data_IF_415895878479
#
_entry.id   IF_415895878479
#
_cell.length_a   1.000
_cell.length_b   1.000
_cell.length_c   1.000
_cell.angle_alpha   90.00
_cell.angle_beta   90.00
_cell.angle_gamma   90.00
#
_symmetry.space_group_name_H-M   'P 1'
#
loop_
_entity.id
_entity.type
_entity.pdbx_description
1 polymer ?
#
# COMPACT_ATOMS: atom_id res chain seq x y z
N UNK A 1 -18.74 36.45 -15.64
CA UNK A 1 -18.10 35.90 -16.27
C UNK A 1 -17.34 34.54 -15.83
N UNK A 2 -17.19 33.39 -15.93
CA UNK A 2 -16.21 32.43 -15.12
C UNK A 2 -14.78 32.87 -15.71
N UNK A 3 -13.94 33.07 -15.26
CA UNK A 3 -12.85 33.32 -15.46
C UNK A 3 -11.93 32.03 -16.35
N UNK A 4 -11.39 32.36 -16.95
CA UNK A 4 -10.37 31.10 -17.96
C UNK A 4 -9.94 29.94 -17.24
N UNK A 5 -9.72 30.49 -15.96
CA UNK A 5 -8.91 29.19 -15.05
C UNK A 5 -9.55 28.43 -14.31
N UNK A 6 -10.65 29.50 -14.37
CA UNK A 6 -11.86 28.05 -13.68
C UNK A 6 -12.52 27.36 -14.58
N UNK A 7 -12.52 27.73 -15.69
CA UNK A 7 -12.74 26.41 -16.89
C UNK A 7 -11.89 25.66 -17.41
N UNK A 8 -10.14 25.63 -17.09
CA UNK A 8 -9.81 24.40 -17.05
C UNK A 8 -9.53 23.75 -15.79
N UNK A 9 -10.08 24.35 -14.97
CA UNK A 9 -9.77 22.98 -13.45
C UNK A 9 -11.23 22.35 -13.70
N UNK A 10 -12.07 23.25 -14.40
CA UNK A 10 -13.55 22.37 -14.67
C UNK A 10 -13.29 21.14 -16.11
N UNK A 11 -12.71 21.66 -17.16
CA UNK A 11 -12.96 20.78 -18.08
C UNK A 11 -11.78 19.48 -17.21
N UNK A 12 -10.65 19.40 -16.83
CA UNK A 12 -9.90 18.22 -16.10
C UNK A 12 -10.71 17.70 -15.09
N UNK A 13 -11.25 18.59 -13.78
CA UNK A 13 -12.68 17.53 -13.15
C UNK A 13 -13.71 16.91 -14.24
N UNK A 14 -13.85 17.36 -14.90
CA UNK A 14 -14.88 16.64 -16.66
C UNK A 14 -14.23 15.29 -16.91
N UNK A 15 -12.73 15.02 -16.72
CA UNK A 15 -11.54 13.99 -16.95
C UNK A 15 -11.29 13.54 -16.13
N UNK A 16 -11.98 13.26 -14.86
CA UNK A 16 -11.64 12.67 -13.97
C UNK A 16 -10.50 12.72 -13.20
N UNK A 17 -9.60 13.75 -13.46
CA UNK A 17 -8.63 13.94 -12.73
C UNK A 17 -8.48 15.13 -11.73
N UNK A 18 -8.14 14.91 -10.27
CA UNK A 18 -8.17 15.66 -9.16
C UNK A 18 -7.36 16.46 -9.78
N UNK A 19 -7.53 17.56 -9.12
CA UNK A 19 -6.71 19.02 -9.69
C UNK A 19 -6.58 19.71 -8.73
N UNK A 20 -5.38 19.81 -8.20
CA UNK A 20 -4.44 21.27 -7.65
C UNK A 20 -4.08 22.43 -8.57
N UNK A 21 -4.63 23.31 -7.82
CA UNK A 21 -4.41 25.05 -8.43
C UNK A 21 -3.36 25.64 -7.65
N UNK A 22 -2.57 26.72 -7.96
CA UNK A 22 -1.56 27.17 -7.05
C UNK A 22 -2.14 28.58 -7.61
N UNK A 23 -2.53 29.97 -6.62
CA UNK A 23 -2.64 31.00 -6.93
C UNK A 23 -2.18 32.12 -6.56
N UNK A 24 -2.12 32.97 -6.74
CA UNK A 24 -1.41 34.06 -5.69
C UNK A 24 -2.19 35.64 -5.99
N UNK A 25 -3.03 35.92 -6.92
CA UNK A 25 -4.41 36.89 -7.17
C UNK A 25 -5.36 36.64 -6.36
N UNK A 26 -5.85 37.91 -6.12
CA UNK A 26 -7.72 37.85 -6.26
C UNK A 26 -8.22 37.40 -7.33
N UNK A 27 -7.49 37.84 -8.72
CA UNK A 27 -8.22 37.02 -9.85
C UNK A 27 -8.41 35.45 -9.86
N UNK A 28 -7.59 34.36 -8.62
CA UNK A 28 -6.89 33.49 -8.99
C UNK A 28 -8.13 32.92 -8.00
N UNK A 29 -8.47 33.75 -7.01
CA UNK A 29 -9.65 33.07 -6.04
C UNK A 29 -10.70 32.14 -6.64
N UNK A 30 -11.50 32.63 -7.88
CA UNK A 30 -12.88 31.45 -8.11
C UNK A 30 -12.06 30.40 -8.54
N UNK A 31 -11.00 30.27 -8.98
CA UNK A 31 -10.36 28.98 -10.04
C UNK A 31 -9.75 27.98 -8.44
N UNK A 32 -9.27 28.53 -7.80
CA UNK A 32 -8.91 28.16 -6.52
C UNK A 32 -9.49 27.38 -5.50
N UNK A 33 -10.80 28.13 -5.13
CA UNK A 33 -11.88 27.74 -4.96
C UNK A 33 -12.83 26.32 -5.47
N UNK A 34 -12.71 26.59 -7.15
CA UNK A 34 -12.58 25.64 -7.77
C UNK A 34 -12.32 24.13 -7.61
N UNK A 35 -11.09 24.30 -7.82
CA UNK A 35 -10.07 23.12 -7.84
C UNK A 35 -10.33 22.06 -6.08
N UNK A 36 -10.54 21.06 -6.54
CA UNK A 36 -10.31 20.02 -5.43
C UNK A 36 -9.34 19.92 -4.34
N UNK A 37 -8.00 20.85 -4.71
CA UNK A 37 -7.14 21.37 -3.88
C UNK A 37 -6.82 22.74 -4.11
N UNK A 38 -6.80 24.14 -3.68
CA UNK A 38 -6.05 25.42 -3.42
C UNK A 38 -5.40 25.50 -3.32
N UNK A 39 -4.02 25.85 -3.52
CA UNK A 39 -2.96 26.49 -3.01
C UNK A 39 -2.50 27.87 -3.10
N UNK A 40 -2.38 28.36 -1.83
CA UNK A 40 -2.24 30.24 -1.70
C UNK A 40 -0.43 30.17 -1.06
N UNK A 41 0.21 30.61 -3.01
CA UNK A 41 1.40 30.94 -2.50
C UNK A 41 1.40 31.71 -1.16
N UNK A 42 3.11 31.68 -0.67
CA UNK A 42 3.39 32.44 0.26
C UNK A 42 3.11 33.87 0.30
N UNK A 43 3.47 34.36 -1.11
CA UNK A 43 3.47 36.45 -0.90
C UNK A 43 2.12 35.95 -1.45
N UNK A 44 0.92 35.41 -1.47
CA UNK A 44 -0.35 35.51 -2.19
C UNK A 44 -1.15 36.66 -1.52
N UNK A 45 -2.17 37.22 -2.13
CA UNK A 45 -3.22 38.04 -1.50
C UNK A 45 -3.89 37.81 -1.06
N UNK A 46 -4.74 38.58 0.24
CA UNK A 46 -5.47 37.86 1.60
C UNK A 46 -6.58 37.35 0.66
N UNK A 47 -7.17 37.60 -0.25
CA UNK A 47 -8.10 37.32 -1.02
C UNK A 47 -8.23 35.99 -1.92
N UNK A 48 -6.54 35.49 -2.19
CA UNK A 48 -6.43 34.33 -2.89
C UNK A 48 -6.30 33.61 -1.52
N UNK A 49 -5.31 33.74 -0.32
CA UNK A 49 -5.42 32.80 0.30
C UNK A 49 -6.90 32.52 1.56
N UNK A 50 -7.42 33.21 1.51
CA UNK A 50 -9.10 33.08 2.06
C UNK A 50 -9.84 32.51 1.12
N UNK A 51 -9.72 32.08 -0.28
CA UNK A 51 -9.92 31.30 -1.19
C UNK A 51 -9.10 29.93 -1.33
N UNK A 52 -8.35 29.53 -0.96
CA UNK A 52 -7.23 28.79 -0.40
C UNK A 52 -7.41 27.64 0.06
N UNK A 53 -7.55 26.21 0.20
CA UNK A 53 -7.34 25.14 1.09
C UNK A 53 -5.96 25.08 1.84
N UNK A 54 -4.70 25.74 1.58
CA UNK A 54 -4.05 25.15 2.40
C UNK A 54 -2.98 26.80 1.19
N UNK A 55 -1.96 26.97 2.21
CA UNK A 55 -1.58 28.31 2.44
C UNK A 55 -0.21 28.00 2.59
N UNK A 56 0.76 28.46 1.46
CA UNK A 56 2.13 28.09 1.89
C UNK A 56 2.71 28.78 2.48
N UNK A 57 4.15 28.85 3.50
CA UNK A 57 4.55 29.45 4.11
C UNK A 57 5.52 29.94 3.66
N UNK A 58 6.64 29.18 2.54
CA UNK A 58 7.77 29.32 2.10
C UNK A 58 7.44 28.86 0.49
N UNK A 59 7.94 30.21 -0.79
CA UNK A 59 7.57 30.09 -1.88
C UNK A 59 8.91 29.05 -2.47
N UNK A 60 7.72 28.31 -3.63
CA UNK A 60 8.53 27.09 -4.59
C UNK A 60 7.86 25.75 -4.86
N UNK A 61 8.00 25.66 -5.88
CA UNK A 61 7.11 24.51 -6.28
C UNK A 61 7.91 23.11 -5.35
N UNK A 62 8.74 23.07 -5.27
CA UNK A 62 9.50 22.21 -3.88
C UNK A 62 8.51 21.93 -2.40
N UNK A 63 7.97 22.95 -2.12
CA UNK A 63 7.43 22.56 -0.54
C UNK A 63 5.91 22.07 -1.15
N UNK A 64 5.33 21.95 -2.32
CA UNK A 64 3.91 21.38 -2.94
C UNK A 64 4.74 20.29 -3.28
N UNK A 65 5.59 20.23 -3.56
CA UNK A 65 5.72 18.24 -3.70
C UNK A 65 6.05 18.16 -2.45
N UNK A 66 7.00 18.71 -1.55
CA UNK A 66 6.61 17.87 -0.22
C UNK A 66 5.98 17.66 0.55
N UNK A 67 4.95 18.50 0.17
CA UNK A 67 3.34 18.20 1.23
C UNK A 67 2.81 17.42 0.67
N UNK A 68 2.86 17.31 -0.77
CA UNK A 68 2.01 15.60 -1.92
C UNK A 68 2.23 14.77 -1.05
N UNK A 69 3.91 14.63 -1.21
CA UNK A 69 4.70 13.57 -0.43
C UNK A 69 4.60 13.25 1.32
N UNK A 70 4.29 14.14 1.97
CA UNK A 70 3.85 13.59 3.16
C UNK A 70 2.32 13.94 3.67
N UNK A 71 1.30 13.92 2.63
CA UNK A 71 0.01 14.06 2.05
C UNK A 71 -0.24 12.25 2.09
N UNK A 72 0.66 11.72 0.98
CA UNK A 72 0.95 9.75 0.97
C UNK A 72 0.91 9.45 2.02
N UNK A 73 1.71 10.27 2.60
CA UNK A 73 2.97 9.14 3.47
C UNK A 73 1.26 9.44 4.90
N UNK A 74 0.49 10.45 5.19
CA UNK A 74 -0.47 10.42 6.23
C UNK A 74 -1.67 9.59 5.80
N UNK A 75 -1.65 9.60 4.41
CA UNK A 75 -2.86 8.67 4.04
C UNK A 75 -2.48 7.56 4.02
N UNK A 76 -1.63 6.80 3.57
CA UNK A 76 -1.55 5.48 4.19
C UNK A 76 -1.24 5.19 5.56
N UNK A 77 -0.94 5.89 6.28
CA UNK A 77 -1.18 5.23 7.59
C UNK A 77 -2.62 5.06 8.10
N UNK A 78 -3.51 6.12 7.59
CA UNK A 78 -4.75 6.43 7.80
C UNK A 78 -5.52 4.62 7.01
N UNK A 79 -5.32 4.34 5.84
CA UNK A 79 -5.69 3.39 5.18
C UNK A 79 -4.98 1.91 5.83
N UNK A 80 -3.98 2.25 6.38
CA UNK A 80 -3.33 0.91 7.12
C UNK A 80 -3.93 0.79 9.03
N UNK A 81 -4.11 1.98 9.45
CA UNK A 81 -5.62 1.81 10.24
C UNK A 81 -6.90 1.29 10.09
N UNK A 82 -7.54 1.68 9.00
CA UNK A 82 -8.53 0.85 8.58
C UNK A 82 -8.77 -0.02 8.66
N UNK A 83 -7.90 -0.80 8.01
CA UNK A 83 -7.47 -2.16 7.83
C UNK A 83 -7.53 -2.91 8.53
N UNK A 84 -6.72 -2.33 9.63
CA UNK A 84 -6.25 -3.08 11.36
C UNK A 84 -7.72 -2.93 12.33
N UNK A 85 -8.55 -1.48 12.23
CA UNK A 85 -9.75 -1.73 12.94
C UNK A 85 -10.92 -2.63 12.37
N UNK A 86 -11.17 -2.46 10.96
CA UNK A 86 -12.45 -3.58 10.67
C UNK A 86 -11.45 -4.95 11.03
N UNK A 87 -10.45 -5.77 10.90
CA UNK A 87 -10.19 -6.90 11.19
C UNK A 87 -9.84 -7.05 12.08
N UNK A 88 -9.76 -6.84 13.09
CA UNK A 88 -9.85 -6.49 15.13
C UNK A 88 -11.36 -6.29 15.35
N UNK A 89 -12.57 -6.05 14.55
CA UNK A 89 -13.88 -5.82 14.87
C UNK A 89 -14.37 -7.03 14.17
N UNK A 90 -14.00 -7.78 13.06
CA UNK A 90 -14.13 -9.24 12.86
C UNK A 90 -13.72 -9.87 13.23
N UNK A 91 -12.64 -10.35 14.04
CA UNK A 91 -11.97 -11.31 14.61
C UNK A 91 -12.78 -11.18 16.22
N UNK A 92 -12.82 -10.17 16.59
CA UNK A 92 -13.49 -10.38 18.23
C UNK A 92 -15.08 -10.84 18.09
N UNK A 93 -15.51 -10.11 16.90
CA UNK A 93 -17.03 -10.71 16.87
C UNK A 93 -17.10 -12.13 16.27
N UNK A 94 -16.57 -12.29 15.56
CA UNK A 94 -16.73 -13.83 14.93
C UNK A 94 -16.11 -15.28 15.84
N UNK A 95 -14.42 -14.63 16.34
CA UNK A 95 -13.79 -15.36 17.43
C UNK A 95 -14.96 -16.21 18.21
N UNK A 96 -15.26 -14.73 19.26
CA UNK A 96 -15.93 -14.94 20.33
C UNK A 96 -17.17 -15.69 20.20
N UNK A 97 -17.91 -15.12 19.09
CA UNK A 97 -19.37 -15.85 18.55
C UNK A 97 -19.18 -17.28 18.40
N UNK A 98 -18.21 -17.32 17.37
CA UNK A 98 -18.14 -19.05 17.01
C UNK A 98 -17.72 -19.97 18.38
N UNK A 99 -16.52 -19.55 19.41
CA UNK A 99 -16.28 -20.20 20.67
C UNK A 99 -17.79 -20.26 21.55
N UNK A 100 -18.74 -19.36 21.80
CA UNK A 100 -19.81 -19.64 22.22
C UNK A 100 -20.80 -20.35 21.94
N UNK A 101 -21.28 -20.20 20.31
CA UNK A 101 -21.81 -21.06 19.62
C UNK A 101 -21.45 -22.64 19.63
N UNK A 102 -20.18 -22.89 19.67
CA UNK A 102 -19.68 -24.61 19.74
C UNK A 102 -19.48 -24.95 21.23
N UNK A 103 -18.86 -24.52 22.00
CA UNK A 103 -18.48 -25.08 23.11
C UNK A 103 -19.16 -24.58 24.07
N UNK A 104 -20.09 -23.44 24.00
CA UNK A 104 -21.36 -22.70 24.90
C UNK A 104 -20.10 -21.82 25.70
N UNK A 105 -18.80 -21.42 25.90
CA UNK A 105 -17.98 -20.63 26.52
C UNK A 105 -18.53 -19.49 26.18
N UNK A 106 -18.50 -19.06 27.67
CA UNK A 106 -18.58 -17.44 27.72
C UNK A 106 -17.46 -16.74 28.16
N UNK A 107 -16.64 -15.88 27.36
CA UNK A 107 -15.43 -15.42 27.62
C UNK A 107 -15.54 -14.13 28.15
N UNK A 108 -14.71 -14.28 29.02
CA UNK A 108 -14.67 -12.29 29.96
C UNK A 108 -15.34 -11.12 29.70
N UNK A 109 -16.18 -10.17 29.20
CA UNK A 109 -16.18 -9.05 28.84
C UNK A 109 -15.12 -7.90 29.44
N UNK A 110 -14.56 -8.27 31.08
CA UNK A 110 -13.77 -7.16 31.31
C UNK A 110 -12.74 -8.31 30.59
N UNK A 111 -12.14 -9.13 30.24
CA UNK A 111 -10.96 -9.21 29.36
C UNK A 111 -11.01 -8.73 27.97
N UNK A 112 -12.09 -8.25 27.89
CA UNK A 112 -12.39 -7.45 25.63
C UNK A 112 -12.12 -6.48 26.62
N UNK A 113 -12.25 -5.84 27.88
CA UNK A 113 -12.57 -3.95 27.93
C UNK A 113 -10.58 -4.02 27.89
N UNK A 114 -10.07 -4.69 28.71
CA UNK A 114 -8.52 -4.87 28.88
C UNK A 114 -8.08 -4.63 27.03
N UNK A 115 -8.45 -5.91 26.99
CA UNK A 115 -7.63 -5.79 25.42
C UNK A 115 -7.63 -4.54 24.93
N UNK A 116 -9.26 -4.08 24.86
CA UNK A 116 -9.31 -2.92 24.39
C UNK A 116 -8.31 -1.23 24.55
N UNK A 117 -8.40 -1.69 25.92
CA UNK A 117 -7.24 -0.48 26.83
C UNK A 117 -6.14 -0.61 26.02
N UNK A 118 -5.48 -1.71 26.30
CA UNK A 118 -4.20 -2.09 25.53
C UNK A 118 -3.85 -1.98 24.28
N UNK A 119 -5.13 -2.30 23.55
CA UNK A 119 -4.86 -1.70 22.21
C UNK A 119 -5.10 -0.38 21.61
N UNK A 120 -5.43 0.66 22.11
CA UNK A 120 -5.70 1.94 21.98
C UNK A 120 -4.66 2.61 22.33
N UNK A 121 -3.91 2.40 23.35
CA UNK A 121 -2.80 2.52 23.68
C UNK A 121 -1.50 2.55 22.64
N UNK A 122 -1.64 1.38 22.29
CA UNK A 122 -0.38 0.56 20.84
C UNK A 122 -1.12 1.62 19.76
N UNK A 123 -2.24 2.19 19.45
CA UNK A 123 -2.48 2.58 18.34
C UNK A 123 -2.49 4.02 18.20
N UNK A 124 -1.95 4.72 19.21
CA UNK A 124 -1.46 5.82 19.16
C UNK A 124 -0.55 6.18 18.41
N UNK A 125 0.99 5.53 18.85
CA UNK A 125 1.95 5.25 17.90
C UNK A 125 1.55 5.15 16.62
N UNK A 126 1.02 4.09 16.23
CA UNK A 126 0.61 4.65 14.83
C UNK A 126 0.64 5.94 13.41
N UNK A 127 0.28 6.64 14.35
CA UNK A 127 0.00 8.01 14.08
C UNK A 127 1.61 8.46 13.75
N UNK A 128 2.74 8.02 14.52
CA UNK A 128 3.98 8.74 14.36
C UNK A 128 4.91 7.32 13.54
N UNK A 129 4.47 6.12 13.27
CA UNK A 129 4.90 5.46 12.45
C UNK A 129 5.74 5.80 11.40
N UNK A 130 6.88 5.25 10.46
CA UNK A 130 7.18 5.70 9.77
C UNK A 130 6.82 4.95 8.40
N UNK A 131 5.70 5.23 7.60
CA UNK A 131 5.42 4.31 6.08
C UNK A 131 6.10 5.43 4.70
N UNK A 132 5.95 4.25 4.17
CA UNK A 132 6.55 4.62 2.79
C UNK A 132 5.18 5.01 2.20
N UNK A 133 5.58 6.54 1.49
CA UNK A 133 4.47 7.27 0.66
C UNK A 133 4.58 6.61 -0.31
N UNK A 134 2.73 6.34 -1.45
CA UNK A 134 2.58 5.98 -2.47
C UNK A 134 3.03 6.18 -3.56
N UNK A 135 3.73 5.76 -4.45
CA UNK A 135 4.51 6.22 -5.32
C UNK A 135 3.55 6.54 -6.70
N UNK A 136 2.94 6.31 -6.30
CA UNK A 136 1.34 6.72 -7.54
C UNK A 136 0.38 7.11 -6.97
N UNK A 137 -0.84 8.45 -7.08
CA UNK A 137 -1.61 9.01 -6.68
C UNK A 137 -2.82 7.76 -6.08
N UNK A 138 -3.18 7.76 -4.89
CA UNK A 138 -4.27 6.28 -4.46
C UNK A 138 -5.54 6.91 -4.14
N UNK A 139 -5.94 6.08 -4.40
CA UNK A 139 -7.85 6.93 -3.76
C UNK A 139 -8.27 5.84 -2.62
N UNK A 140 -9.03 6.47 -1.96
CA UNK A 140 -9.66 5.81 -0.56
C UNK A 140 -10.70 4.70 -1.60
N UNK A 141 -10.07 3.49 -1.47
CA UNK A 141 -10.94 2.89 -1.87
C UNK A 141 -11.83 1.39 -1.34
N UNK A 142 -12.15 2.00 -0.28
CA UNK A 142 -13.41 1.49 0.99
C UNK A 142 -13.79 -0.23 0.67
N UNK A 143 -14.10 -0.59 -0.51
CA UNK A 143 -14.15 -2.02 -0.58
C UNK A 143 -12.70 -3.06 -0.81
N UNK A 144 -12.08 -2.20 -1.20
CA UNK A 144 -10.85 -2.79 -1.26
C UNK A 144 -10.08 -2.89 0.52
N UNK A 145 -10.07 -2.15 1.42
CA UNK A 145 -9.60 -1.86 2.68
C UNK A 145 -10.71 -2.94 3.68
N UNK A 146 -12.03 -2.77 3.60
CA UNK A 146 -13.26 -3.84 4.14
C UNK A 146 -12.94 -5.27 3.79
N UNK A 147 -12.62 -5.33 2.01
CA UNK A 147 -12.35 -7.05 1.94
C UNK A 147 -11.31 -7.61 2.49
N UNK A 148 -10.33 -6.17 2.28
CA UNK A 148 -8.88 -6.82 3.28
C UNK A 148 -8.88 -7.10 4.78
N UNK A 149 -9.59 -6.14 5.71
CA UNK A 149 -10.00 -6.13 6.80
C UNK A 149 -10.46 -7.27 7.34
N UNK A 150 -11.75 -7.87 6.51
CA UNK A 150 -12.77 -8.75 7.20
C UNK A 150 -11.67 -10.32 6.46
N UNK A 151 -11.13 -10.40 5.56
CA UNK A 151 -10.09 -11.95 5.49
C UNK A 151 -8.99 -11.52 6.13
N UNK A 152 -8.18 -11.24 6.95
CA UNK A 152 -7.38 -10.90 7.62
C UNK A 152 -8.29 -11.19 8.70
N UNK A 153 -9.06 -10.61 9.29
CA UNK A 153 -10.55 -10.84 10.57
C UNK A 153 -10.47 -11.71 10.76
N UNK A 154 -11.18 -12.93 9.62
CA UNK A 154 -11.97 -14.14 9.66
C UNK A 154 -10.41 -15.17 9.85
N UNK A 155 -9.54 -14.70 9.00
CA UNK A 155 -8.32 -16.06 9.37
C UNK A 155 -8.30 -15.49 11.22
N UNK A 156 -7.77 -14.64 11.87
CA UNK A 156 -7.85 -14.33 12.76
C UNK A 156 -8.84 -15.21 13.61
N UNK A 157 -10.19 -15.35 13.68
CA UNK A 157 -11.18 -15.56 14.27
C UNK A 157 -10.57 -17.16 14.51
N UNK A 158 -10.96 -17.75 13.13
CA UNK A 158 -10.49 -18.96 12.73
C UNK A 158 -9.16 -19.62 13.68
N UNK A 159 -7.94 -18.77 14.01
CA UNK A 159 -6.78 -19.44 14.31
C UNK A 159 -7.26 -18.87 16.07
N UNK A 160 -7.94 -18.48 16.38
CA UNK A 160 -8.24 -18.22 17.79
C UNK A 160 -9.08 -19.44 18.30
N UNK A 161 -10.24 -19.53 17.54
CA UNK A 161 -10.80 -20.49 17.52
C UNK A 161 -10.61 -22.31 17.58
N UNK A 162 -9.24 -22.24 16.76
CA UNK A 162 -8.74 -23.54 16.33
C UNK A 162 -7.57 -23.88 17.83
N UNK A 163 -7.04 -22.44 18.01
CA UNK A 163 -6.56 -22.44 19.41
C UNK A 163 -6.98 -22.91 20.75
N UNK A 164 -8.62 -22.82 20.61
CA UNK A 164 -9.41 -22.67 21.80
C UNK A 164 -9.96 -24.42 21.59
N UNK A 165 -10.24 -24.81 20.67
CA UNK A 165 -10.38 -26.74 20.17
C UNK A 165 -9.09 -27.66 20.87
N UNK A 166 -8.12 -26.57 20.07
CA UNK A 166 -7.03 -27.68 20.51
C UNK A 166 -6.34 -27.35 22.33
N UNK A 167 -6.97 -26.82 22.91
CA UNK A 167 -6.66 -26.24 24.30
C UNK A 167 -7.46 -27.06 25.44
N UNK A 168 -9.06 -26.92 24.37
CA UNK A 168 -10.44 -27.75 25.37
C UNK A 168 -10.36 -29.14 24.89
N UNK A 169 -10.38 -29.41 23.65
CA UNK A 169 -10.89 -30.83 23.34
C UNK A 169 -9.88 -31.84 23.12
N UNK A 170 -8.48 -30.63 22.77
CA UNK A 170 -7.64 -31.98 22.73
C UNK A 170 -6.19 -32.14 23.74
N UNK A 171 -5.39 -33.09 24.24
CA UNK A 171 -3.91 -33.05 24.88
C UNK A 171 -2.92 -32.42 23.72
N UNK A 172 -3.09 -31.96 23.02
CA UNK A 172 -1.80 -31.74 21.97
C UNK A 172 -0.88 -30.62 22.35
N UNK A 173 -1.69 -29.53 23.35
CA UNK A 173 -0.33 -28.52 24.18
C UNK A 173 0.45 -29.37 25.26
N UNK A 174 -0.18 -30.02 25.54
CA UNK A 174 0.01 -31.33 26.65
C UNK A 174 1.03 -31.85 27.01
N UNK A 175 0.32 -32.74 25.59
CA UNK A 175 1.64 -34.09 25.17
C UNK A 175 2.21 -33.44 24.41
N UNK A 176 2.50 -32.54 23.21
CA UNK A 176 3.56 -31.89 22.82
C UNK A 176 5.14 -30.83 23.93
N UNK A 177 4.54 -30.13 24.90
CA UNK A 177 5.20 -29.52 25.44
C UNK A 177 5.21 -29.27 26.79
N UNK A 178 4.70 -30.55 27.37
CA UNK A 178 5.18 -31.07 28.70
C UNK A 178 4.28 -30.15 29.52
N UNK A 179 3.29 -29.04 29.15
CA UNK A 179 2.53 -28.53 30.38
C UNK A 179 1.08 -29.27 30.48
N UNK A 180 0.83 -28.26 31.87
CA UNK A 180 0.01 -28.63 32.62
C UNK A 180 -1.16 -28.80 31.73
N UNK A 181 -2.36 -29.71 32.18
CA UNK A 181 -3.57 -29.88 31.45
C UNK A 181 -4.76 -28.87 31.61
N UNK A 182 -5.04 -28.10 30.75
CA UNK A 182 -6.17 -26.96 31.25
C UNK A 182 -7.48 -27.11 31.09
N UNK A 183 -7.43 -28.80 30.17
CA UNK A 183 -9.23 -28.41 29.45
C UNK A 183 -10.54 -28.10 30.26
N UNK A 184 -10.32 -28.58 31.90
CA UNK A 184 -11.48 -28.43 32.59
C UNK A 184 -11.72 -27.30 33.80
N UNK A 185 -10.63 -26.52 33.27
CA UNK A 185 -10.32 -25.08 33.76
C UNK A 185 -10.38 -23.95 33.45
N UNK A 186 -11.84 -23.56 33.22
CA UNK A 186 -12.41 -22.27 32.56
C UNK A 186 -11.88 -21.15 33.06
N UNK A 187 -12.05 -20.47 34.07
CA UNK A 187 -10.77 -19.72 34.41
C UNK A 187 -9.23 -19.40 33.97
N UNK A 188 -8.76 -20.88 33.58
CA UNK A 188 -7.25 -20.70 33.21
C UNK A 188 -7.27 -20.82 31.56
N UNK A 189 -8.29 -21.36 31.09
CA UNK A 189 -8.82 -21.04 29.47
C UNK A 189 -9.30 -20.04 29.33
N UNK A 190 -9.42 -19.13 29.83
CA UNK A 190 -9.85 -17.37 29.76
C UNK A 190 -8.94 -16.62 29.89
N UNK A 191 -7.56 -16.72 30.19
CA UNK A 191 -6.72 -16.64 30.56
C UNK A 191 -5.63 -16.59 29.18
N UNK A 192 -5.44 -18.26 28.65
CA UNK A 192 -4.72 -18.48 27.70
C UNK A 192 -5.22 -17.57 26.19
N UNK A 193 -7.06 -17.98 26.27
CA UNK A 193 -7.74 -16.92 25.11
C UNK A 193 -7.46 -15.66 25.41
N UNK A 194 -7.28 -15.10 26.49
CA UNK A 194 -6.95 -13.38 26.64
C UNK A 194 -6.11 -12.99 25.75
N UNK A 195 -4.33 -13.94 26.84
CA UNK A 195 -3.30 -13.92 25.90
C UNK A 195 -3.26 -14.30 24.51
N UNK A 196 -3.85 -15.12 24.15
CA UNK A 196 -3.59 -15.33 22.39
C UNK A 196 -4.09 -14.32 21.57
N UNK A 197 -5.38 -13.52 22.11
CA UNK A 197 -6.05 -12.42 21.27
C UNK A 197 -5.08 -11.01 21.48
N UNK A 198 -4.66 -10.95 22.46
CA UNK A 198 -3.57 -9.85 23.02
C UNK A 198 -2.59 -9.63 22.32
N UNK A 199 -2.08 -11.09 22.36
CA UNK A 199 -0.80 -10.67 21.00
C UNK A 199 -0.52 -10.79 19.92
N UNK A 200 -1.71 -11.35 18.88
CA UNK A 200 -1.99 -11.63 17.70
C UNK A 200 -2.66 -10.12 17.36
N UNK A 201 -3.46 -9.44 18.16
CA UNK A 201 -4.03 -8.39 17.98
C UNK A 201 -3.42 -7.31 17.95
N UNK A 202 -1.87 -7.32 18.64
CA UNK A 202 -1.26 -6.41 17.82
C UNK A 202 -0.22 -6.72 17.29
N UNK A 203 -0.12 -7.68 16.81
CA UNK A 203 1.14 -8.62 16.00
C UNK A 203 0.52 -8.18 14.68
N UNK A 204 -0.76 -7.70 14.49
CA UNK A 204 -1.36 -7.70 13.28
C UNK A 204 -1.01 -6.07 12.78
N UNK A 205 -0.93 -5.11 14.05
CA UNK A 205 -0.30 -3.63 13.18
C UNK A 205 0.58 -3.92 12.54
N UNK A 206 1.64 -5.11 12.62
CA UNK A 206 2.82 -5.06 11.91
C UNK A 206 2.54 -5.64 10.72
N UNK A 207 1.88 -6.40 10.03
CA UNK A 207 1.35 -6.66 9.35
C UNK A 207 0.46 -5.76 8.41
N UNK A 208 -0.42 -4.87 8.99
CA UNK A 208 -1.03 -3.95 8.32
C UNK A 208 -0.12 -2.62 7.85
N UNK A 209 0.36 -2.35 8.96
CA UNK A 209 1.53 -1.43 8.17
C UNK A 209 2.64 -1.32 6.80
N UNK A 210 2.41 -2.72 6.81
CA UNK A 210 3.82 -3.46 5.82
C UNK A 210 2.92 -3.83 4.42
N UNK A 211 3.63 -3.21 3.14
CA UNK A 211 3.06 -3.60 2.03
C UNK A 211 4.06 -4.68 1.44
N UNK A 212 5.62 -4.60 2.07
CA UNK A 212 6.22 -5.91 1.77
C UNK A 212 5.90 -6.93 2.95
N UNK A 213 6.69 -7.87 2.83
CA UNK A 213 6.94 -8.70 4.24
C UNK A 213 7.39 -7.74 5.48
N UNK A 214 6.22 -7.80 6.63
CA UNK A 214 6.37 -7.50 7.79
C UNK A 214 7.43 -7.10 8.38
N UNK A 215 8.65 -8.04 8.35
CA UNK A 215 10.20 -8.20 8.56
C UNK A 215 10.95 -7.10 8.50
N UNK A 216 10.54 -6.99 7.11
CA UNK A 216 11.71 -6.33 6.22
C UNK A 216 11.55 -4.94 6.25
N UNK A 217 10.20 -4.15 6.69
CA UNK A 217 9.73 -3.44 6.48
C UNK A 217 10.46 -2.61 8.60
N UNK A 218 11.04 -1.82 8.58
CA UNK A 218 11.29 -1.49 9.59
C UNK A 218 10.56 -0.67 10.46
N UNK A 219 9.84 -1.28 11.62
CA UNK A 219 9.33 -0.31 12.21
C UNK A 219 9.56 0.87 13.25
N UNK A 220 8.80 1.51 13.60
CA UNK A 220 8.89 2.86 14.22
C UNK A 220 9.10 2.45 15.49
N UNK A 221 10.51 2.85 16.44
CA UNK A 221 10.51 2.82 17.16
C UNK A 221 9.77 2.87 18.64
N UNK A 222 9.11 4.00 18.52
CA UNK A 222 7.98 4.20 19.48
C UNK A 222 6.97 2.83 19.47
N UNK A 223 6.81 2.35 18.20
CA UNK A 223 5.42 1.29 18.15
C UNK A 223 5.62 -0.06 18.29
N UNK A 224 7.04 -0.36 18.06
CA UNK A 224 7.75 -1.41 18.81
C UNK A 224 8.16 -1.39 20.39
N UNK A 225 8.39 -0.13 20.86
CA UNK A 225 8.25 -0.28 22.30
C UNK A 225 6.94 -0.08 23.03
N UNK A 226 5.69 0.55 22.38
CA UNK A 226 4.39 -0.10 22.89
C UNK A 226 4.04 -1.54 22.81
N UNK A 227 4.21 -1.83 21.24
CA UNK A 227 3.84 -3.29 21.35
C UNK A 227 4.69 -4.36 22.39
N UNK A 228 5.94 -4.11 23.02
CA UNK A 228 6.61 -4.64 23.86
C UNK A 228 5.98 -4.55 25.47
N UNK A 229 5.89 -3.21 26.10
CA UNK A 229 5.28 -2.82 26.94
C UNK A 229 3.61 -3.29 27.29
N UNK A 230 2.90 -3.18 26.04
CA UNK A 230 1.61 -3.79 26.36
C UNK A 230 1.64 -5.28 25.91
N UNK A 231 2.39 -6.25 25.68
CA UNK A 231 2.72 -7.64 25.64
C UNK A 231 3.26 -8.27 26.80
N UNK A 232 4.29 -6.99 27.28
CA UNK A 232 4.62 -7.74 28.68
C UNK A 232 3.23 -7.47 29.71
N UNK A 233 3.01 -6.49 29.71
CA UNK A 233 1.49 -6.37 31.05
C UNK A 233 0.15 -7.45 30.14
N UNK A 234 -0.11 -7.64 29.06
CA UNK A 234 -0.42 -8.73 28.92
C UNK A 234 0.10 -10.23 29.45
N UNK A 235 1.37 -10.67 29.56
CA UNK A 235 1.50 -11.31 29.36
C UNK A 235 1.64 -12.04 31.18
N UNK A 236 2.15 -10.32 31.63
CA UNK A 236 2.12 -10.82 33.20
C UNK A 236 0.65 -10.80 33.94
N UNK A 237 -0.42 -10.24 33.12
CA UNK A 237 -1.81 -10.76 33.27
C UNK A 237 -2.22 -11.97 33.40
N UNK A 238 -1.67 -12.46 32.23
CA UNK A 238 -2.17 -13.74 32.14
C UNK A 238 -1.25 -14.53 32.56
N UNK A 239 -0.21 -14.72 33.10
CA UNK A 239 0.53 -15.48 34.30
C UNK A 239 -0.05 -15.57 35.95
N UNK A 240 -0.22 -14.36 36.23
CA UNK A 240 -0.19 -13.73 37.38
C UNK A 240 -1.28 -13.60 38.29
N UNK A 241 -3.07 -13.12 36.97
CA UNK A 241 -4.22 -12.51 37.60
C UNK A 241 -4.64 -13.30 38.47
N UNK A 242 -5.16 -13.23 39.30
CA UNK A 242 -6.30 -14.59 39.75
C UNK A 242 -7.09 -13.47 40.46
N UNK A 243 -8.49 -12.91 39.68
CA UNK A 243 -9.66 -12.08 39.70
C UNK A 243 -11.22 -13.42 39.32
N UNK A 244 -11.49 -13.28 40.70
CA UNK A 244 -12.63 -14.05 40.11
C UNK A 244 -13.88 -13.19 39.37
N UNK A 245 -13.94 -11.96 40.24
CA UNK A 245 -14.73 -10.87 39.27
C UNK A 245 -14.61 -11.28 37.38
N UNK A 246 -13.22 -11.15 37.36
CA UNK A 246 -13.11 -11.49 35.99
C UNK A 246 -13.16 -12.98 35.18
N UNK A 247 -13.45 -13.56 36.37
CA UNK A 247 -12.98 -15.26 35.62
C UNK A 247 -12.02 -15.73 35.29
N UNK A 248 -10.80 -14.96 35.79
CA UNK A 248 -9.35 -15.44 35.31
C UNK A 248 -8.43 -16.14 36.18
N UNK A 249 -7.62 -17.01 35.91
CA UNK A 249 -6.64 -17.81 37.23
C UNK A 249 -5.15 -17.59 36.20
N UNK A 250 -4.30 -17.13 36.86
CA UNK A 250 -2.69 -17.42 36.27
C UNK A 250 -2.59 -18.74 35.97
N UNK A 251 -1.75 -18.81 34.41
CA UNK A 251 -2.41 -20.03 33.63
C UNK A 251 -0.60 -20.32 34.09
N UNK A 252 0.82 -19.70 34.29
CA UNK A 252 2.35 -19.43 34.25
C UNK A 252 2.47 -19.24 33.00
N UNK A 253 3.97 -19.11 33.19
CA UNK A 253 4.94 -19.10 32.52
C UNK A 253 5.17 -20.29 31.23
N UNK A 254 4.75 -21.50 31.96
CA UNK A 254 5.33 -22.72 30.48
C UNK A 254 4.02 -22.69 29.77
N UNK A 255 2.39 -22.12 29.86
CA UNK A 255 1.24 -22.28 28.86
C UNK A 255 1.94 -20.79 28.40
N UNK A 256 1.72 -19.34 28.81
CA UNK A 256 2.60 -18.10 28.52
C UNK A 256 3.52 -18.40 26.87
N UNK A 257 4.59 -19.36 27.16
CA UNK A 257 5.32 -19.36 26.41
C UNK A 257 4.95 -20.20 24.95
N UNK A 258 4.17 -21.32 25.53
CA UNK A 258 3.54 -21.93 24.32
C UNK A 258 2.84 -20.99 23.47
N UNK A 259 1.79 -20.38 23.84
CA UNK A 259 0.69 -19.56 23.43
C UNK A 259 1.69 -18.43 22.79
N UNK A 260 2.46 -17.96 23.41
CA UNK A 260 3.55 -17.05 21.99
C UNK A 260 3.98 -17.73 20.97
N UNK A 261 4.52 -18.72 21.08
CA UNK A 261 4.84 -19.41 20.13
C UNK A 261 4.00 -20.00 19.17
N UNK A 262 2.83 -20.68 19.43
CA UNK A 262 1.57 -20.67 18.88
C UNK A 262 0.88 -19.25 18.29
N UNK A 263 1.56 -17.87 18.97
CA UNK A 263 0.71 -16.92 17.91
C UNK A 263 2.27 -16.34 16.91
N UNK A 264 3.43 -16.46 17.38
CA UNK A 264 4.13 -16.09 16.43
C UNK A 264 4.06 -17.76 14.91
N UNK A 265 3.93 -18.65 15.22
CA UNK A 265 3.59 -19.38 13.89
C UNK A 265 2.32 -19.09 13.01
N UNK A 266 1.47 -18.56 13.87
CA UNK A 266 0.04 -18.50 12.68
C UNK A 266 0.27 -16.84 12.63
N UNK A 267 1.32 -16.09 13.15
CA UNK A 267 1.38 -14.88 12.21
C UNK A 267 1.85 -14.95 11.14
N UNK A 268 3.23 -15.62 10.73
CA UNK A 268 3.72 -15.56 9.29
C UNK A 268 2.75 -15.63 8.14
N UNK A 269 1.51 -16.39 8.35
CA UNK A 269 0.58 -16.91 6.94
C UNK A 269 -0.26 -15.60 6.63
N UNK A 270 -0.30 -14.39 7.77
CA UNK A 270 -0.98 -13.22 7.22
C UNK A 270 -0.45 -12.03 6.55
N UNK A 271 1.19 -12.59 6.45
CA UNK A 271 1.56 -11.61 5.11
C UNK A 271 1.49 -12.09 3.80
N UNK A 272 1.26 -13.64 3.77
CA UNK A 272 0.97 -14.69 2.61
C UNK A 272 -0.53 -14.37 2.10
N UNK A 273 -1.30 -14.05 2.90
CA UNK A 273 -2.75 -13.33 3.19
C UNK A 273 -2.77 -12.49 2.38
N UNK A 274 -2.67 -11.09 2.78
CA UNK A 274 -2.47 -10.04 2.72
C UNK A 274 -1.51 -9.80 1.05
N UNK A 275 -0.77 -10.67 0.46
CA UNK A 275 -0.34 -10.55 -0.43
C UNK A 275 -1.57 -11.03 -1.89
N UNK A 276 -1.95 -12.20 -1.47
CA UNK A 276 -3.25 -12.95 -1.97
C UNK A 276 -4.40 -12.26 -1.94
N UNK A 277 -4.71 -11.75 -1.29
CA UNK A 277 -6.06 -10.39 -1.15
C UNK A 277 -5.54 -9.29 -1.76
N UNK A 278 -4.13 -8.65 -2.16
CA UNK A 278 -3.89 -7.81 -2.76
C UNK A 278 -3.94 -7.99 -4.20
N UNK A 279 -2.93 -8.91 -4.20
CA UNK A 279 -3.21 -9.56 -5.99
C UNK A 279 -4.48 -9.92 -6.28
N UNK A 280 -5.79 -11.02 -5.73
CA UNK A 280 -7.30 -10.62 -6.26
C UNK A 280 -7.90 -9.48 -6.47
N UNK A 281 -7.28 -8.55 -5.57
CA UNK A 281 -8.26 -7.27 -5.71
C UNK A 281 -7.72 -6.23 -6.94
N UNK A 282 -6.48 -6.53 -6.90
CA UNK A 282 -6.18 -5.96 -8.40
C UNK A 282 -6.88 -6.20 -9.43
N UNK A 283 -7.41 -7.12 -9.87
CA UNK A 283 -7.96 -7.50 -11.13
C UNK A 283 -7.14 -8.62 -11.90
N UNK A 284 -5.55 -8.47 -11.68
CA UNK A 284 -4.80 -9.25 -12.30
C UNK A 284 -5.37 -10.63 -12.38
N UNK A 285 -5.70 -11.08 -11.08
CA UNK A 285 -6.18 -12.19 -11.11
C UNK A 285 -7.09 -13.31 -11.92
N UNK A 286 -7.98 -11.69 -11.81
CA UNK A 286 -9.47 -12.46 -12.76
C UNK A 286 -9.22 -12.32 -14.08
N UNK A 287 -8.13 -11.08 -15.12
CA UNK A 287 -7.61 -11.25 -15.99
C UNK A 287 -6.32 -12.13 -16.41
N UNK A 288 -5.52 -12.53 -15.50
CA UNK A 288 -5.32 -13.74 -15.93
C UNK A 288 -5.52 -15.20 -16.31
N UNK A 289 -7.16 -15.19 -15.27
CA UNK A 289 -7.85 -16.20 -15.34
C UNK A 289 -8.60 -16.80 -16.36
N UNK A 290 -8.70 -15.08 -16.90
CA UNK A 290 -9.62 -15.22 -17.92
C UNK A 290 -8.85 -15.14 -19.35
N UNK A 291 -7.79 -14.99 -19.41
CA UNK A 291 -6.80 -14.69 -20.30
C UNK A 291 -6.35 -16.24 -20.24
N UNK A 292 -6.13 -17.53 -19.56
CA UNK A 292 -5.94 -18.49 -19.52
C UNK A 292 -7.15 -19.53 -20.05
N UNK A 293 -8.47 -18.95 -19.38
CA UNK A 293 -9.65 -20.02 -19.91
C UNK A 293 -9.84 -19.23 -21.21
N UNK A 294 -9.75 -18.13 -22.05
CA UNK A 294 -10.05 -17.51 -23.46
C UNK A 294 -8.55 -18.30 -23.97
N UNK A 295 -6.91 -18.76 -23.45
CA UNK A 295 -5.97 -19.55 -24.40
C UNK A 295 -6.40 -21.30 -24.20
N UNK A 296 -7.44 -21.51 -23.61
CA UNK A 296 -7.60 -22.78 -23.48
C UNK A 296 -8.84 -23.65 -24.62
N UNK A 297 -9.52 -21.97 -24.43
CA UNK A 297 -11.63 -22.19 -25.41
C UNK A 297 -11.15 -21.23 -26.44
N UNK A 298 -10.02 -20.59 -27.05
CA UNK A 298 -9.98 -20.08 -28.34
C UNK A 298 -8.25 -19.94 -29.14
N UNK A 299 -8.32 -20.84 -29.24
CA UNK A 299 -7.41 -20.40 -30.86
C UNK A 299 -6.76 -21.77 -30.63
N UNK A 300 -6.66 -22.78 -32.08
CA UNK A 300 -5.94 -23.80 -32.52
C UNK A 300 -4.63 -22.86 -33.17
N UNK A 301 -5.07 -22.08 -33.50
CA UNK A 301 -3.69 -21.28 -34.12
C UNK A 301 -3.26 -19.91 -33.75
N UNK A 302 -2.89 -19.52 -32.69
CA UNK A 302 -2.48 -18.58 -32.03
C UNK A 302 -1.32 -17.73 -32.93
N UNK A 303 -1.56 -16.31 -33.89
CA UNK A 303 -0.51 -15.48 -34.44
C UNK A 303 -0.22 -16.12 -36.04
N UNK A 304 -1.38 -17.41 -36.10
CA UNK A 304 -1.05 -17.99 -37.85
C UNK A 304 -1.87 -16.61 -38.83
N UNK A 305 -3.49 -16.11 -38.46
CA UNK A 305 -3.66 -15.39 -39.34
C UNK A 305 -2.42 -13.78 -39.29
N UNK A 306 -2.01 -13.00 -37.99
CA UNK A 306 -1.19 -11.95 -37.71
C UNK A 306 -0.16 -12.19 -38.91
N UNK A 307 0.55 -13.40 -39.01
CA UNK A 307 1.89 -14.28 -39.66
C UNK A 307 1.18 -13.67 -41.10
N UNK A 308 0.15 -14.34 -41.51
CA UNK A 308 -0.65 -14.39 -43.22
C UNK A 308 -0.69 -13.05 -43.29
N UNK A 309 -1.04 -11.87 -42.42
CA UNK A 309 -1.38 -10.76 -42.60
C UNK A 309 -0.35 -10.16 -43.12
N UNK A 310 1.01 -10.04 -41.74
CA UNK A 310 2.41 -9.62 -41.83
C UNK A 310 3.16 -10.25 -43.32
N UNK A 311 2.61 -11.36 -43.51
CA UNK A 311 3.29 -12.02 -45.09
C UNK A 311 2.95 -11.40 -46.05
N UNK A 312 1.08 -11.18 -46.20
CA UNK A 312 0.33 -10.73 -47.26
C UNK A 312 1.41 -8.59 -47.37
N UNK A 313 1.33 -8.10 -46.25
CA UNK A 313 1.36 -6.83 -46.08
C UNK A 313 3.23 -6.87 -46.71
N UNK A 314 4.34 -7.29 -46.48
CA UNK A 314 5.57 -7.61 -46.59
C UNK A 314 5.73 -8.01 -48.07
N UNK A 315 4.47 -8.89 -48.79
CA UNK A 315 4.32 -8.99 -50.28
C UNK A 315 4.18 -7.50 -50.64
N UNK A 316 3.28 -7.41 -50.88
CA UNK A 316 2.92 -5.98 -51.01
C UNK A 316 3.61 -5.09 -51.17
N UNK A 317 4.55 -5.11 -50.23
CA UNK A 317 5.70 -3.59 -50.10
C UNK A 317 6.52 -4.01 -51.22
N UNK A 318 7.10 -5.41 -51.04
CA UNK A 318 8.19 -5.48 -52.23
C UNK A 318 7.70 -5.49 -53.32
N UNK A 319 6.37 -5.25 -54.02
CA UNK A 319 5.66 -5.33 -55.16
C UNK A 319 5.36 -3.44 -55.36
N UNK A 320 6.07 -2.97 -54.42
CA UNK A 320 5.48 -1.15 -54.71
C UNK A 320 3.97 -1.10 -54.09
N UNK A 321 3.05 -1.31 -53.88
CA UNK A 321 2.24 -1.16 -54.06
C UNK A 321 1.41 -0.61 -52.61
N UNK A 322 0.90 0.46 -52.12
CA UNK A 322 1.03 1.61 -51.20
C UNK A 322 -0.18 0.61 -50.31
N UNK A 323 -0.55 0.43 -48.99
CA UNK A 323 -1.32 -0.25 -48.37
C UNK A 323 -2.85 0.83 -48.57
N UNK A 324 -3.98 0.80 -48.41
CA UNK A 324 -5.35 1.41 -48.31
C UNK A 324 -5.09 1.93 -47.28
N UNK A 325 -5.35 3.70 -47.43
CA UNK A 325 -5.86 4.43 -46.01
C UNK A 325 -6.63 4.01 -45.53
N UNK A 326 -6.85 3.19 -44.51
CA UNK A 326 -8.04 3.14 -43.62
C UNK A 326 -8.02 4.74 -42.47
N UNK A 327 -8.52 5.59 -43.00
CA UNK A 327 -8.97 6.60 -42.29
C UNK A 327 -10.19 6.31 -41.75
N UNK A 328 -10.98 6.08 -40.63
CA UNK A 328 -12.49 5.47 -39.74
C UNK A 328 -12.38 4.27 -39.24
N UNK A 329 -11.71 3.48 -38.48
CA UNK A 329 -12.38 3.08 -37.52
C UNK A 329 -12.11 2.30 -36.09
N UNK A 330 -10.81 2.86 -35.97
CA UNK A 330 -10.27 2.82 -34.19
C UNK A 330 -9.29 3.18 -33.93
N UNK A 331 -9.81 4.47 -33.21
CA UNK A 331 -8.88 5.58 -33.04
C UNK A 331 -8.21 5.69 -30.64
N UNK A 332 -8.48 4.23 -30.60
CA UNK A 332 -7.82 3.82 -29.46
C UNK A 332 -6.51 3.05 -29.34
N UNK A 333 -6.32 2.26 -29.90
CA UNK A 333 -4.49 1.89 -30.03
C UNK A 333 -3.98 2.25 -30.83
N UNK A 334 -4.22 3.55 -31.59
CA UNK A 334 -2.43 3.87 -32.63
C UNK A 334 -1.81 5.47 -31.43
N UNK A 335 -2.27 5.48 -30.47
CA UNK A 335 -1.33 6.56 -29.76
C UNK A 335 -0.19 5.78 -29.21
N UNK A 336 -0.43 4.65 -28.74
CA UNK A 336 1.04 3.84 -28.19
C UNK A 336 1.96 3.43 -28.92
N UNK A 337 1.66 3.37 -30.10
CA UNK A 337 1.87 2.84 -31.21
C UNK A 337 2.84 3.93 -32.21
N UNK A 338 2.26 5.02 -32.11
CA UNK A 338 2.84 6.18 -32.61
C UNK A 338 4.06 6.88 -31.65
N UNK A 339 3.47 6.30 -30.63
CA UNK A 339 4.47 7.15 -29.80
C UNK A 339 6.08 5.90 -28.96
N UNK A 340 5.36 4.76 -29.37
CA UNK A 340 6.99 3.98 -29.32
C UNK A 340 7.73 4.48 -30.42
N UNK A 341 6.78 4.88 -32.27
CA UNK A 341 7.97 4.94 -33.07
C UNK A 341 8.42 5.94 -33.09
N UNK A 342 7.88 7.16 -32.64
CA UNK A 342 8.43 8.73 -32.15
C UNK A 342 9.64 8.60 -31.28
N UNK A 343 9.54 7.48 -29.93
CA UNK A 343 10.49 7.43 -29.35
C UNK A 343 11.82 6.63 -29.40
N UNK A 344 11.51 5.75 -30.73
CA UNK A 344 12.74 4.93 -31.38
C UNK A 344 13.35 6.27 -32.39
N UNK A 345 12.36 6.97 -33.16
CA UNK A 345 13.23 7.54 -34.10
C UNK A 345 13.59 8.84 -33.44
N UNK A 346 13.64 9.25 -32.08
CA UNK A 346 14.13 10.57 -31.12
C UNK A 346 15.63 9.61 -30.79
N UNK A 347 15.13 8.21 -30.37
CA UNK A 347 16.65 7.56 -29.96
C UNK A 347 17.69 7.42 -30.94
N UNK A 348 17.52 7.06 -32.08
CA UNK A 348 18.05 7.00 -33.69
C UNK A 348 18.71 8.46 -33.81
N UNK A 349 17.92 9.72 -33.84
CA UNK A 349 18.55 10.57 -33.77
C UNK A 349 19.67 11.22 -32.83
N UNK A 350 19.42 11.26 -31.67
CA UNK A 350 20.32 10.68 -30.34
C UNK A 350 21.76 10.62 -30.67
N UNK A 351 21.58 9.39 -31.26
CA UNK A 351 22.59 8.49 -31.19
C UNK A 351 23.75 8.75 -32.62
N UNK A 352 22.79 9.03 -33.96
CA UNK A 352 23.86 10.19 -35.00
C UNK A 352 24.22 11.20 -34.52
N UNK A 353 23.15 12.09 -33.96
CA UNK A 353 23.80 13.75 -33.00
C UNK A 353 25.44 13.07 -32.48
N UNK A 354 25.03 12.14 -31.11
CA UNK A 354 26.71 12.12 -30.29
C UNK A 354 27.50 11.40 -31.47
N UNK A 355 27.00 10.40 -32.33
CA UNK A 355 28.32 9.93 -33.44
C UNK A 355 28.92 10.99 -34.34
N UNK A 356 27.99 12.14 -34.78
CA UNK A 356 28.61 13.79 -34.84
C UNK A 356 29.63 14.58 -33.90
N UNK A 357 29.32 14.28 -33.20
CA UNK A 357 29.61 14.93 -31.91
C UNK A 357 31.71 14.52 -31.73
N UNK A 358 31.48 13.15 -31.92
CA UNK A 358 32.74 12.18 -31.95
C UNK A 358 33.37 12.49 -33.25
N UNK A 359 33.03 12.54 -34.08
CA UNK A 359 34.01 12.58 -35.42
C UNK A 359 34.39 14.15 -35.32
N UNK A 360 33.97 15.32 -34.75
CA UNK A 360 34.44 16.24 -35.50
C UNK A 360 35.62 16.72 -33.69
N UNK A 361 36.58 17.14 -34.43
CA UNK A 361 37.97 17.30 -34.07
C UNK A 361 37.83 17.99 -32.07
N UNK A 362 36.56 19.05 -32.16
CA UNK A 362 36.39 19.59 -30.95
C UNK A 362 35.53 19.05 -30.23
N UNK A 363 34.87 17.95 -30.66
CA UNK A 363 33.88 16.80 -29.86
C UNK A 363 35.06 15.70 -28.77
N UNK A 364 36.12 14.93 -29.78
CA UNK A 364 36.78 14.87 -29.23
C UNK A 364 37.74 14.70 -28.15
N UNK A 365 37.95 16.49 -28.51
CA UNK A 365 39.02 17.17 -27.54
C UNK A 365 37.99 17.02 -25.87
N UNK A 366 36.75 17.71 -26.40
CA UNK A 366 35.80 18.09 -25.18
C UNK A 366 35.90 16.44 -24.26
N UNK A 367 35.53 15.96 -25.10
CA UNK A 367 35.34 14.36 -24.63
C UNK A 367 36.36 13.61 -24.03
N UNK A 368 37.48 13.73 -24.30
CA UNK A 368 38.81 13.76 -23.79
C UNK A 368 39.17 14.18 -22.21
N UNK A 369 38.68 15.55 -22.62
CA UNK A 369 38.78 16.43 -20.80
C UNK A 369 37.82 16.13 -20.31
N UNK A 370 36.85 16.03 -20.46
CA UNK A 370 35.26 15.60 -19.52
C UNK A 370 36.16 13.51 -18.64
N UNK A 371 36.53 12.68 -19.79
CA UNK A 371 36.81 11.80 -19.25
C UNK A 371 38.05 12.06 -17.96
N UNK A 372 38.76 13.01 -18.12
CA UNK A 372 39.97 12.97 -17.68
C UNK A 372 39.59 14.26 -16.29
N UNK A 373 38.87 14.70 -15.93
CA UNK A 373 38.26 15.65 -15.27
C UNK A 373 38.37 16.86 -14.90
N UNK A 374 39.18 17.48 -15.74
CA UNK A 374 39.49 18.76 -16.19
C UNK A 374 38.40 19.57 -16.20
N UNK A 375 38.21 20.52 -15.77
CA UNK A 375 37.36 21.35 -15.65
C UNK A 375 37.61 23.13 -16.99
N UNK A 376 37.02 23.21 -17.89
CA UNK A 376 37.68 23.77 -18.99
C UNK A 376 37.18 25.25 -18.67
N UNK A 377 36.32 26.37 -17.94
CA UNK A 377 36.12 27.47 -17.55
C UNK A 377 37.20 28.67 -18.07
N UNK A 378 38.42 28.28 -18.04
CA UNK A 378 39.25 29.14 -17.35
C UNK A 378 40.62 29.54 -18.72
N UNK A 379 39.86 28.81 -19.95
CA UNK A 379 40.78 29.11 -21.37
C UNK A 379 40.03 30.31 -21.87
N UNK A 380 40.36 31.18 -21.53
CA UNK A 380 39.56 32.74 -22.60
C UNK A 380 41.03 33.34 -22.46
N UNK A 381 41.83 33.42 -23.43
CA UNK A 381 42.81 34.08 -24.37
C UNK A 381 42.58 33.97 -25.77
N UNK A 382 42.11 34.85 -26.51
CA UNK A 382 42.81 35.55 -27.74
C UNK A 382 43.63 35.18 -28.87
N UNK A 383 43.09 35.17 -30.27
CA UNK A 383 43.58 35.29 -31.51
C UNK A 383 42.69 35.99 -32.15
N UNK A 384 42.83 37.31 -32.37
CA UNK A 384 42.20 37.84 -33.84
C UNK A 384 43.35 37.48 -35.08
N UNK A 385 42.65 36.93 -35.88
CA UNK A 385 42.67 37.58 -37.34
C UNK A 385 41.04 37.40 -38.19
#
# INVERSE_FOLDING_TARGET
MQSTNTRFVKKLQERKHICGMTGDGVNDAPALKKADIGIAVADATDAARSASDIVLTEPGLSVIVSAVLTSRAIFQRMKNYTIYAVSITIRIVLGFMLIALIWKFDFSPFMVLIIAILNDGTIMTISKDKVKPSPMPDSWKLKEIFATGVVLGTYLAIMTVVFFWAAHESDFFSEKFGVRSIRDHYPELNSALYLQVSIVSQALIFVTRSRSWSFMERPGLLLVGAFLIAQLVATLIAVYANWEFARIRGIGWGWAGVIWFYSIVFYFPLDILKFFIKYALTGKAWNNMLDNRTAFTSKKDYGRGEREAQWAMAQRTLHGLQPPDTSELFDDKNSYRELSEIAEQAKKRAEVARLRELHTLKGHVESVVKLKGLDIEGIQQHYTV
#
